data_IF_783513791436
#
_entry.id   IF_783513791436
#
_cell.length_a   1.000
_cell.length_b   1.000
_cell.length_c   1.000
_cell.angle_alpha   90.00
_cell.angle_beta   90.00
_cell.angle_gamma   90.00
#
_symmetry.space_group_name_H-M   'P 1'
#
loop_
_entity.id
_entity.type
_entity.pdbx_description
1 polymer ?
#
# COMPACT_ATOMS: atom_id res chain seq x y z
N UNK A 1 -2.85 12.27 -12.85
CA UNK A 1 -2.97 10.91 -12.55
C UNK A 1 -3.22 10.43 -14.01
N UNK A 2 -4.15 10.64 -14.87
CA UNK A 2 -4.62 10.37 -15.97
C UNK A 2 -3.67 10.26 -17.10
N UNK A 3 -2.83 11.84 -17.12
CA UNK A 3 -2.03 11.51 -17.87
C UNK A 3 -0.97 10.80 -17.99
N UNK A 4 0.00 10.45 -16.75
CA UNK A 4 1.06 9.78 -16.89
C UNK A 4 0.51 8.58 -17.00
N UNK A 5 -0.69 7.89 -16.24
CA UNK A 5 -1.57 6.73 -16.85
C UNK A 5 -1.42 6.29 -18.61
N UNK A 6 -1.95 7.20 -18.99
CA UNK A 6 -1.99 6.99 -20.57
C UNK A 6 -0.46 6.97 -20.96
N UNK A 7 -0.13 7.93 -21.03
CA UNK A 7 1.73 7.70 -21.29
C UNK A 7 2.32 6.71 -21.22
N UNK A 8 2.26 5.60 -19.58
CA UNK A 8 2.69 4.38 -19.24
C UNK A 8 2.22 3.78 -20.20
N UNK A 9 0.63 3.69 -20.84
CA UNK A 9 -0.02 2.76 -21.11
C UNK A 9 0.79 2.48 -22.99
N UNK A 10 1.09 4.11 -23.52
CA UNK A 10 1.56 3.65 -24.81
C UNK A 10 2.89 3.14 -24.95
N UNK A 11 3.52 3.36 -23.91
CA UNK A 11 4.61 2.28 -23.62
C UNK A 11 4.73 0.70 -22.73
N UNK A 12 3.26 0.00 -23.21
CA UNK A 12 3.11 -0.99 -22.75
C UNK A 12 3.24 -1.25 -21.18
N UNK A 13 3.30 0.04 -20.15
CA UNK A 13 3.66 -0.17 -18.95
C UNK A 13 2.76 0.09 -17.86
N UNK A 14 2.14 -0.84 -16.62
CA UNK A 14 1.38 -0.42 -15.79
C UNK A 14 2.08 0.82 -14.35
N UNK A 15 1.43 1.29 -14.33
CA UNK A 15 1.62 2.34 -13.38
C UNK A 15 1.18 1.95 -11.94
N UNK A 16 2.39 1.70 -10.83
CA UNK A 16 1.86 1.34 -9.51
C UNK A 16 2.02 2.34 -8.59
N UNK A 17 0.66 2.38 -7.67
CA UNK A 17 0.66 3.15 -6.57
C UNK A 17 0.96 2.60 -5.30
N UNK A 18 2.35 3.36 -4.56
CA UNK A 18 2.90 2.63 -3.35
C UNK A 18 1.61 2.82 -2.36
N UNK A 19 1.81 2.17 -1.26
CA UNK A 19 0.74 2.16 -0.45
C UNK A 19 1.39 3.34 0.53
N UNK A 20 0.63 4.49 0.68
CA UNK A 20 1.07 5.90 1.64
C UNK A 20 0.12 5.30 2.98
N UNK A 21 -0.31 7.14 3.25
CA UNK A 21 -1.17 7.41 4.66
C UNK A 21 -2.62 7.77 4.35
N UNK A 22 -3.35 7.08 3.32
CA UNK A 22 -4.55 7.00 2.62
C UNK A 22 -5.16 5.66 3.49
N UNK A 23 -6.42 5.76 3.88
CA UNK A 23 -7.23 4.72 3.58
C UNK A 23 -7.16 3.78 2.48
N UNK A 24 -7.43 2.40 2.63
CA UNK A 24 -7.51 1.39 1.48
C UNK A 24 -8.63 1.86 0.75
N UNK A 25 -9.86 2.47 1.49
CA UNK A 25 -11.27 2.55 0.23
C UNK A 25 -11.01 3.99 0.20
N UNK A 26 -10.21 4.79 0.87
CA UNK A 26 -9.82 6.31 -0.16
C UNK A 26 -8.85 5.77 -1.68
N UNK A 27 -7.87 5.34 -1.22
CA UNK A 27 -7.21 4.80 -2.49
C UNK A 27 -7.76 4.11 -3.55
N UNK A 28 -8.94 3.10 -3.02
CA UNK A 28 -9.91 2.15 -3.92
C UNK A 28 -10.47 3.49 -4.99
N UNK A 29 -11.56 3.84 -4.03
CA UNK A 29 -11.71 5.09 -4.45
C UNK A 29 -11.13 6.21 -5.96
N UNK A 30 -10.07 6.45 -5.18
CA UNK A 30 -9.05 6.97 -6.34
C UNK A 30 -8.93 6.49 -7.29
N UNK A 31 -8.60 5.01 -7.86
CA UNK A 31 -8.07 3.90 -8.64
C UNK A 31 -9.45 4.36 -9.83
N UNK A 32 -10.23 4.03 -8.74
CA UNK A 32 -11.74 4.13 -9.80
C UNK A 32 -12.04 5.55 -9.99
N UNK A 33 -11.96 6.62 -9.89
CA UNK A 33 -12.15 8.08 -10.39
C UNK A 33 -11.18 8.05 -11.62
N UNK A 34 -9.78 7.92 -11.18
CA UNK A 34 -8.61 7.76 -12.54
C UNK A 34 -9.17 7.07 -13.63
N UNK A 35 -9.99 5.71 -13.43
CA UNK A 35 -10.40 5.19 -14.26
C UNK A 35 -9.25 4.79 -15.67
N UNK A 36 -8.53 4.04 -15.51
CA UNK A 36 -7.22 3.37 -16.22
C UNK A 36 -6.85 1.58 -16.00
N UNK A 37 -7.45 1.21 -16.59
CA UNK A 37 -6.98 -0.33 -16.45
C UNK A 37 -5.06 -0.71 -16.33
N UNK A 38 -4.24 0.08 -16.53
CA UNK A 38 -3.24 -0.03 -16.24
C UNK A 38 -2.76 1.13 -15.11
N UNK A 39 -3.69 1.33 -14.11
CA UNK A 39 -3.17 1.81 -12.94
C UNK A 39 -3.64 0.74 -11.91
N UNK A 40 -2.53 0.31 -11.16
CA UNK A 40 -2.30 -0.56 -9.95
C UNK A 40 -2.23 0.01 -8.32
N UNK A 41 -1.93 -0.97 -8.12
CA UNK A 41 -1.10 -0.98 -6.16
C UNK A 41 0.31 -1.92 -6.49
N UNK A 42 1.49 -0.61 -5.71
CA UNK A 42 2.58 -1.73 -5.09
C UNK A 42 2.24 -1.65 -3.92
N UNK A 43 2.01 -3.04 -3.00
CA UNK A 43 1.19 -3.18 -1.72
C UNK A 43 2.14 -3.13 -0.76
N UNK A 44 2.00 -2.52 -0.07
CA UNK A 44 3.54 -2.37 1.25
C UNK A 44 3.01 -2.30 2.52
N UNK A 45 2.03 -3.48 3.20
CA UNK A 45 2.10 -3.79 4.13
C UNK A 45 2.23 -2.80 5.44
N UNK A 46 3.46 -2.99 5.82
CA UNK A 46 4.26 -2.00 6.82
C UNK A 46 4.12 -0.56 6.72
N UNK A 47 4.42 0.23 5.55
CA UNK A 47 3.64 1.23 5.78
C UNK A 47 2.63 1.63 6.22
N UNK A 48 1.29 0.85 5.71
CA UNK A 48 -0.04 1.14 6.50
C UNK A 48 0.00 1.61 7.91
N UNK A 49 1.08 0.34 8.58
CA UNK A 49 1.36 0.19 9.51
C UNK A 49 2.12 1.40 10.47
N UNK A 50 3.51 2.09 9.40
CA UNK A 50 4.10 2.72 9.75
C UNK A 50 3.42 4.65 9.71
N UNK A 51 2.65 4.49 9.10
CA UNK A 51 1.82 5.68 9.25
C UNK A 51 0.72 5.90 10.31
N UNK A 52 0.53 4.52 10.51
CA UNK A 52 -1.24 4.80 11.33
C UNK A 52 -2.10 4.43 10.34
N UNK A 53 -2.13 4.36 9.51
CA UNK A 53 -3.32 4.27 7.98
C UNK A 53 -4.06 3.70 8.67
N UNK A 54 -4.04 2.36 8.12
CA UNK A 54 -4.93 1.29 8.04
C UNK A 54 -4.89 -0.14 9.17
N UNK A 55 -5.28 -0.91 8.89
CA UNK A 55 -5.41 -2.77 8.84
C UNK A 55 -5.11 -3.03 7.59
N UNK A 56 -3.44 -3.33 7.98
CA UNK A 56 -3.38 -4.06 6.40
C UNK A 56 -3.52 -5.27 5.72
N UNK A 57 -4.33 -6.18 6.43
CA UNK A 57 -5.32 -7.06 6.21
C UNK A 57 -6.49 -7.00 5.58
N UNK A 58 -6.97 -6.22 6.45
CA UNK A 58 -8.58 -5.56 5.61
C UNK A 58 -8.33 -4.76 4.16
N UNK A 59 -7.25 -3.66 4.56
CA UNK A 59 -6.77 -3.00 3.58
C UNK A 59 -6.79 -3.92 2.02
N UNK A 60 -5.88 -4.78 2.06
CA UNK A 60 -5.71 -6.37 1.44
C UNK A 60 -7.09 -6.45 0.57
N UNK A 61 -7.90 -7.03 1.36
CA UNK A 61 -9.37 -7.10 0.93
C UNK A 61 -9.88 -6.29 0.12
N UNK A 62 -9.81 -5.34 0.22
CA UNK A 62 -10.16 -4.01 -0.76
C UNK A 62 -9.18 -3.79 -1.76
N UNK A 63 -8.16 -3.63 -1.67
CA UNK A 63 -7.14 -3.16 -2.16
C UNK A 63 -6.78 -4.62 -3.66
N UNK A 64 -6.82 -6.10 -3.09
CA UNK A 64 -6.37 -6.57 -3.70
C UNK A 64 -6.16 -6.90 -5.21
N UNK A 65 -7.90 -6.62 -5.67
CA UNK A 65 -8.29 -6.81 -7.09
C UNK A 65 -7.38 -5.19 -7.99
N UNK A 66 -6.66 -4.55 -7.49
CA UNK A 66 -5.73 -3.63 -7.73
C UNK A 66 -4.38 -4.05 -7.48
N UNK A 67 -3.91 -4.88 -6.63
CA UNK A 67 -2.70 -5.21 -6.47
C UNK A 67 -2.04 -5.76 -7.83
N UNK A 68 -0.58 -5.40 -8.38
CA UNK A 68 0.18 -5.69 -9.03
C UNK A 68 1.61 -5.86 -8.50
N UNK A 69 1.99 -5.76 -7.62
CA UNK A 69 3.00 -5.98 -7.08
C UNK A 69 3.13 -5.82 -5.30
N UNK A 70 4.21 -6.28 -4.86
CA UNK A 70 3.86 -6.16 -3.19
C UNK A 70 5.12 -6.21 -2.32
N UNK A 71 5.88 -4.94 -1.61
CA UNK A 71 6.96 -5.24 -0.64
C UNK A 71 6.61 -5.80 0.68
N UNK A 72 7.41 -6.96 0.67
CA UNK A 72 7.93 -7.71 1.77
C UNK A 72 8.74 -7.30 3.00
N UNK A 73 7.99 -6.14 3.74
CA UNK A 73 8.22 -5.07 4.74
C UNK A 73 7.60 -5.25 5.93
N UNK A 74 7.87 -4.93 7.69
CA UNK A 74 7.65 -5.33 8.64
C UNK A 74 8.17 -3.88 9.33
N UNK A 75 6.83 -3.51 10.66
CA UNK A 75 6.92 -2.33 10.89
C UNK A 75 5.86 -2.28 11.97
N UNK A 76 6.09 -1.47 13.11
CA UNK A 76 5.05 -1.24 13.99
C UNK A 76 4.59 0.35 13.92
N UNK A 77 3.43 0.26 14.58
CA UNK A 77 2.87 1.18 14.75
C UNK A 77 3.45 2.18 15.57
N UNK A 78 3.39 4.03 14.99
CA UNK A 78 3.72 4.91 16.27
C UNK A 78 3.03 4.46 17.59
N UNK A 79 3.87 5.05 18.89
CA UNK A 79 3.56 4.57 19.79
C UNK A 79 2.79 5.96 20.14
N UNK A 80 2.64 7.04 19.33
CA UNK A 80 2.31 8.51 20.22
C UNK A 80 2.10 8.99 18.23
N UNK A 81 0.57 9.51 18.66
CA UNK A 81 -0.01 10.32 17.54
C UNK A 81 0.66 11.19 16.96
N UNK A 82 0.82 11.18 15.57
CA UNK A 82 1.48 12.17 15.26
C UNK A 82 3.16 11.93 14.69
N UNK A 83 3.13 11.22 14.87
CA UNK A 83 4.79 10.13 14.84
C UNK A 83 4.34 9.68 13.94
N UNK A 84 5.91 8.88 13.17
CA UNK A 84 5.92 7.94 12.65
C UNK A 84 6.33 6.75 13.20
N UNK A 85 5.61 5.44 13.09
CA UNK A 85 6.48 4.20 13.16
C UNK A 85 8.03 3.65 12.70
N UNK A 86 7.78 2.09 13.14
CA UNK A 86 9.23 1.91 12.92
C UNK A 86 9.08 0.77 12.14
N UNK A 87 10.31 0.68 11.27
CA UNK A 87 10.38 -0.53 10.28
C UNK A 87 11.48 -1.15 11.25
N UNK A 88 11.10 -2.50 10.65
CA UNK A 88 11.77 -3.77 11.22
C UNK A 88 12.90 -4.65 9.85
N UNK A 89 13.87 -5.35 10.07
CA UNK A 89 13.84 -5.70 9.24
C UNK A 89 13.25 -7.00 8.97
N UNK A 90 12.75 -7.87 8.00
CA UNK A 90 11.90 -8.95 7.64
C UNK A 90 12.56 -9.76 8.42
N UNK A 91 13.20 -10.29 9.67
CA UNK A 91 13.84 -11.39 10.08
C UNK A 91 12.86 -11.56 11.61
N UNK A 92 12.30 -12.60 11.22
CA UNK A 92 11.07 -12.93 12.26
C UNK A 92 11.50 -12.85 13.41
N UNK A 93 10.75 -11.76 14.16
CA UNK A 93 11.03 -11.39 15.78
C UNK A 93 10.61 -13.13 16.01
N UNK A 94 11.01 -13.51 17.73
CA UNK A 94 11.52 -14.37 18.21
C UNK A 94 10.02 -14.54 18.79
N UNK A 95 9.02 -15.57 17.88
CA UNK A 95 7.95 -15.93 18.46
C UNK A 95 7.87 -15.99 19.75
N UNK A 96 7.72 -15.44 21.18
CA UNK A 96 7.08 -15.66 21.82
C UNK A 96 5.62 -16.95 21.41
N UNK A 97 5.40 -17.70 21.15
CA UNK A 97 4.51 -18.70 21.36
C UNK A 97 4.52 -19.56 23.00
N UNK A 98 3.35 -18.80 23.57
CA UNK A 98 2.70 -19.10 24.61
C UNK A 98 1.41 -19.81 24.19
#
# INVERSE_FOLDING_TARGET
>A
MQKIADYCKENDQSFTLETGQEKALVLSKFIEDVNRLNLGVNFDPANMLLYDADDPIKALDILGKYVIGVHCKDGKRPERKGELGKEYPGNPHPQNHR
#
